data_IF_057507961236
#
_entry.id   IF_057507961236
#
_cell.length_a   1.000
_cell.length_b   1.000
_cell.length_c   1.000
_cell.angle_alpha   90.00
_cell.angle_beta   90.00
_cell.angle_gamma   90.00
#
_symmetry.space_group_name_H-M   'P 1'
#
loop_
_entity.id
_entity.type
_entity.pdbx_description
1 polymer ?
#
# COMPACT_ATOMS: atom_id res chain seq x y z
N UNK A 1 29.96 27.65 25.79
CA UNK A 1 30.16 26.59 26.16
C UNK A 1 28.81 25.79 26.48
N UNK A 2 27.86 26.40 26.28
CA UNK A 2 25.82 25.66 26.13
C UNK A 2 25.35 25.16 24.43
N UNK A 3 25.97 25.98 24.27
CA UNK A 3 25.77 25.46 22.56
C UNK A 3 26.72 24.65 21.43
N UNK A 4 27.93 24.19 22.69
CA UNK A 4 28.74 23.02 22.18
C UNK A 4 27.91 21.62 22.56
N UNK A 5 27.38 22.03 24.10
CA UNK A 5 26.58 20.98 24.75
C UNK A 5 25.02 20.47 23.57
N UNK A 6 24.56 21.80 23.39
CA UNK A 6 23.54 21.54 22.39
C UNK A 6 23.60 20.75 21.06
N UNK A 7 24.47 21.32 20.38
CA UNK A 7 25.64 20.49 19.20
C UNK A 7 25.47 18.82 19.63
N UNK A 8 25.84 18.57 20.36
CA UNK A 8 26.28 17.16 21.10
C UNK A 8 25.35 16.59 21.42
N UNK A 9 24.58 16.96 22.11
CA UNK A 9 22.76 16.20 22.38
C UNK A 9 21.78 16.36 20.82
N UNK A 10 22.09 16.70 19.81
CA UNK A 10 21.86 16.96 19.12
C UNK A 10 22.19 15.96 17.71
N UNK A 11 23.44 15.63 18.05
CA UNK A 11 24.26 14.83 17.15
C UNK A 11 23.76 13.40 17.79
N UNK A 12 23.76 13.00 18.94
CA UNK A 12 23.70 11.99 19.75
C UNK A 12 22.19 11.74 19.20
N UNK A 13 21.06 12.82 19.49
CA UNK A 13 19.79 12.07 19.06
C UNK A 13 19.63 11.72 17.48
N UNK A 14 20.10 12.37 17.02
CA UNK A 14 20.33 11.68 15.14
C UNK A 14 20.85 10.47 15.18
N UNK A 15 22.25 10.44 15.71
CA UNK A 15 22.55 8.76 15.72
C UNK A 15 22.52 7.85 16.49
N UNK A 16 21.27 8.58 17.65
CA UNK A 16 20.16 7.02 17.99
C UNK A 16 18.69 6.77 17.41
N UNK A 17 18.96 7.66 15.88
CA UNK A 17 18.02 7.83 15.52
C UNK A 17 16.44 8.56 15.92
N UNK A 18 16.31 8.94 16.95
CA UNK A 18 15.54 9.90 17.87
C UNK A 18 15.29 11.18 17.62
N UNK A 19 15.93 12.32 16.37
CA UNK A 19 15.89 12.97 15.74
C UNK A 19 16.27 12.43 14.19
N UNK A 20 15.97 13.18 13.39
CA UNK A 20 15.97 13.57 11.65
C UNK A 20 14.71 13.34 10.98
N UNK A 21 14.84 12.96 9.70
CA UNK A 21 13.35 12.66 8.90
C UNK A 21 13.62 11.83 7.73
N UNK A 22 12.23 11.12 7.84
CA UNK A 22 11.95 9.94 6.85
C UNK A 22 11.06 10.44 5.93
N UNK A 23 11.59 10.14 4.29
CA UNK A 23 10.84 10.30 3.48
C UNK A 23 10.19 9.37 2.84
N UNK A 24 9.25 9.00 3.04
CA UNK A 24 7.86 8.24 2.18
C UNK A 24 7.55 8.20 1.30
N UNK A 25 7.10 7.37 0.20
CA UNK A 25 7.13 6.83 -1.00
C UNK A 25 5.68 6.25 -0.75
N UNK A 26 4.68 6.54 -0.90
CA UNK A 26 3.11 5.61 -1.64
C UNK A 26 2.38 5.90 -2.52
N UNK A 27 1.78 5.22 -2.82
CA UNK A 27 0.19 5.50 -3.40
C UNK A 27 -0.79 5.85 -2.47
N UNK A 28 -1.78 6.81 -3.09
CA UNK A 28 -2.56 7.53 -2.20
C UNK A 28 -3.77 6.40 -1.90
N UNK A 29 -4.12 4.81 -2.02
CA UNK A 29 -4.77 3.80 -1.74
C UNK A 29 -4.18 3.60 -0.02
N UNK A 30 -2.96 3.77 0.26
CA UNK A 30 -2.39 3.21 1.66
C UNK A 30 -2.92 4.22 2.54
N UNK A 31 -3.57 5.15 2.36
CA UNK A 31 -3.90 6.04 3.42
C UNK A 31 -5.62 5.76 4.01
N UNK A 32 -5.96 4.45 3.22
CA UNK A 32 -7.22 4.00 3.61
C UNK A 32 -6.76 2.53 4.71
N UNK A 33 -5.87 2.35 4.71
CA UNK A 33 -5.32 1.45 5.71
C UNK A 33 -4.60 1.94 6.89
N UNK A 34 -3.50 0.73 7.02
CA UNK A 34 -3.03 1.07 8.49
C UNK A 34 -2.12 2.37 8.83
N UNK A 35 -1.59 2.96 7.36
CA UNK A 35 -0.68 3.94 7.08
C UNK A 35 -0.70 5.18 8.24
N UNK A 36 -2.14 5.10 8.20
CA UNK A 36 -2.08 6.48 8.93
C UNK A 36 -1.88 6.37 10.27
N UNK A 37 -2.19 5.60 10.82
CA UNK A 37 -2.26 5.36 12.57
C UNK A 37 -0.75 4.59 12.73
N UNK A 38 0.23 3.92 11.76
CA UNK A 38 1.24 4.01 11.57
C UNK A 38 2.16 5.10 11.86
N UNK A 39 1.90 6.33 11.23
CA UNK A 39 2.69 7.78 11.03
C UNK A 39 2.27 7.85 12.40
N UNK A 40 0.84 8.59 12.98
CA UNK A 40 0.69 8.77 14.25
C UNK A 40 1.31 8.08 14.90
N UNK A 41 1.27 6.64 15.37
CA UNK A 41 2.11 6.29 16.10
C UNK A 41 3.47 6.26 16.68
N UNK A 42 4.18 6.72 15.30
CA UNK A 42 5.49 7.07 14.97
C UNK A 42 5.90 8.24 15.76
N UNK A 43 4.62 9.24 15.28
CA UNK A 43 5.32 10.89 15.48
C UNK A 43 5.17 10.12 17.36
N UNK A 44 3.52 10.07 17.43
CA UNK A 44 4.15 10.14 19.48
C UNK A 44 4.99 9.64 20.16
N UNK A 45 5.82 8.01 19.46
CA UNK A 45 6.89 8.08 20.18
C UNK A 45 8.60 8.56 20.06
N UNK A 46 8.30 9.06 18.39
CA UNK A 46 9.58 9.88 17.82
C UNK A 46 9.18 11.13 17.78
N UNK A 47 9.04 12.37 18.98
CA UNK A 47 8.29 13.63 18.51
C UNK A 47 9.42 14.34 17.19
N UNK A 48 10.68 13.84 17.99
CA UNK A 48 11.68 14.71 16.94
C UNK A 48 12.19 14.48 15.60
N UNK A 49 11.09 13.33 14.88
CA UNK A 49 11.51 12.68 13.48
C UNK A 49 10.80 12.92 12.72
N UNK A 50 10.71 13.96 11.83
CA UNK A 50 9.97 14.02 10.75
C UNK A 50 9.34 13.37 9.65
N UNK A 51 8.49 12.73 9.49
CA UNK A 51 8.00 12.11 8.21
C UNK A 51 7.14 12.98 7.35
N UNK A 52 8.12 12.27 6.21
CA UNK A 52 7.26 13.40 4.71
C UNK A 52 6.46 12.25 4.03
N UNK A 53 5.49 12.40 3.47
CA UNK A 53 4.65 11.65 2.85
C UNK A 53 4.70 12.20 1.24
N UNK A 54 5.53 11.37 0.24
CA UNK A 54 5.35 11.36 -1.32
C UNK A 54 3.94 10.87 -1.62
N UNK A 55 3.10 10.91 -1.81
CA UNK A 55 2.48 10.41 -2.94
C UNK A 55 2.60 9.86 -4.70
N UNK A 56 2.91 9.24 -4.92
CA UNK A 56 3.35 8.80 -6.35
C UNK A 56 2.88 7.52 -6.74
N UNK A 57 3.11 7.20 -7.81
CA UNK A 57 3.17 6.03 -8.50
C UNK A 57 3.99 5.19 -7.87
N UNK A 58 3.33 3.26 -8.11
CA UNK A 58 5.11 2.53 -7.55
C UNK A 58 6.37 2.77 -8.77
N UNK A 59 6.16 2.63 -9.88
CA UNK A 59 7.36 3.13 -10.24
C UNK A 59 7.98 4.14 -10.51
N UNK A 60 7.65 5.45 -9.95
CA UNK A 60 7.80 6.34 -9.56
C UNK A 60 8.71 6.26 -8.28
N UNK A 61 8.18 5.37 -7.22
CA UNK A 61 8.55 5.30 -5.79
C UNK A 61 9.56 4.38 -6.21
N UNK A 62 9.81 3.77 -6.86
CA UNK A 62 11.44 2.44 -7.50
C UNK A 62 12.78 3.56 -7.75
N UNK A 63 11.89 4.35 -8.76
CA UNK A 63 13.02 5.45 -9.25
C UNK A 63 13.32 6.81 -8.30
N UNK A 64 12.57 6.96 -6.96
CA UNK A 64 12.79 7.83 -6.29
C UNK A 64 13.31 7.38 -4.90
N UNK A 65 13.48 5.83 -4.72
CA UNK A 65 14.17 5.06 -3.96
C UNK A 65 15.61 5.09 -4.08
N UNK A 66 15.88 4.30 -5.60
CA UNK A 66 16.95 4.86 -6.14
C UNK A 66 17.76 5.86 -6.45
N UNK A 67 17.07 6.88 -6.98
CA UNK A 67 18.00 8.22 -6.79
C UNK A 67 17.71 9.28 -5.24
N UNK A 68 17.92 8.46 -4.45
CA UNK A 68 17.97 9.10 -2.84
C UNK A 68 16.64 10.35 -2.78
N UNK A 69 15.84 9.87 -3.22
CA UNK A 69 14.51 11.21 -2.91
C UNK A 69 13.41 10.57 -1.78
N UNK A 70 13.64 9.66 -1.81
CA UNK A 70 12.96 8.61 -0.41
C UNK A 70 13.77 7.75 -0.26
N UNK A 71 13.19 7.49 1.52
CA UNK A 71 13.74 6.25 2.12
C UNK A 71 13.19 4.83 1.91
N UNK A 72 11.93 5.46 1.54
CA UNK A 72 11.22 3.50 2.12
C UNK A 72 9.74 4.23 1.06
N UNK A 73 9.36 2.83 0.35
CA UNK A 73 7.92 2.61 -0.34
C UNK A 73 7.68 1.78 0.38
N UNK A 74 5.96 2.49 0.54
CA UNK A 74 5.35 1.89 0.95
C UNK A 74 4.50 0.83 -0.28
N UNK A 75 4.53 -0.29 -0.51
CA UNK A 75 4.20 -1.10 -1.84
C UNK A 75 3.62 -2.30 -1.43
N UNK A 76 2.67 -2.99 -2.48
CA UNK A 76 1.96 -4.35 -2.42
C UNK A 76 2.67 -5.01 -3.54
N UNK A 77 3.88 -4.73 -3.98
CA UNK A 77 4.88 -5.66 -4.30
C UNK A 77 5.91 -5.72 -3.86
N UNK A 78 6.52 -6.80 -3.46
CA UNK A 78 8.00 -7.08 -3.05
C UNK A 78 9.28 -6.52 -4.13
N UNK A 79 10.12 -5.86 -3.81
CA UNK A 79 11.53 -6.11 -4.74
C UNK A 79 12.28 -6.47 -3.78
N UNK A 80 13.01 -7.28 -4.49
CA UNK A 80 14.53 -7.76 -3.90
C UNK A 80 15.20 -8.06 -5.27
N UNK A 81 16.89 -6.57 -5.34
CA UNK A 81 17.29 -6.70 -5.73
C UNK A 81 18.78 -6.87 -5.57
N UNK A 82 19.95 -5.89 -6.42
CA UNK A 82 21.08 -5.90 -5.47
C UNK A 82 21.14 -4.57 -4.86
N UNK A 83 19.98 -3.58 -5.12
CA UNK A 83 20.19 -2.06 -4.40
C UNK A 83 18.77 -2.22 -3.46
N UNK A 84 17.55 -2.87 -3.80
CA UNK A 84 16.63 -2.68 -2.92
C UNK A 84 16.25 -4.05 -2.25
N UNK A 85 15.25 -4.20 -1.08
CA UNK A 85 15.17 -4.67 -0.14
C UNK A 85 13.70 -4.69 0.45
N UNK A 86 13.21 -5.84 0.48
CA UNK A 86 11.62 -5.47 1.09
C UNK A 86 11.60 -6.59 2.31
N UNK A 87 10.91 -5.78 3.44
CA UNK A 87 10.34 -6.34 4.60
C UNK A 87 9.17 -6.37 4.67
N UNK A 88 8.21 -7.65 4.98
CA UNK A 88 6.58 -7.45 5.06
C UNK A 88 6.49 -6.71 6.06
N UNK A 89 5.51 -6.48 6.16
CA UNK A 89 4.78 -5.46 7.42
C UNK A 89 3.62 -5.97 8.06
N UNK A 90 1.96 -5.93 6.61
CA UNK A 90 1.22 -6.83 7.50
C UNK A 90 0.49 -6.98 6.19
N UNK A 91 -0.87 -8.33 6.34
CA UNK A 91 -1.56 -8.29 5.25
C UNK A 91 -2.65 -7.64 4.97
N UNK A 92 -2.80 -7.70 3.95
CA UNK A 92 -4.28 -6.74 3.08
C UNK A 92 -4.52 -7.78 1.81
N UNK A 93 -5.43 -8.47 2.01
CA UNK A 93 -5.66 -9.66 1.08
C UNK A 93 -6.40 -8.82 0.20
N UNK A 94 -6.42 -9.50 -0.89
CA UNK A 94 -7.15 -8.94 -1.93
C UNK A 94 -8.84 -9.53 -1.88
N UNK A 95 -9.59 -8.47 -2.06
CA UNK A 95 -11.27 -8.40 -2.27
C UNK A 95 -11.79 -8.42 -3.22
N UNK A 96 -13.03 -9.00 -3.70
CA UNK A 96 -14.20 -8.13 -4.78
C UNK A 96 -14.58 -7.64 -4.09
N UNK A 97 -14.66 -6.32 -4.53
CA UNK A 97 -15.70 -4.79 -4.62
C UNK A 97 -16.32 -5.06 -5.19
N UNK A 98 -18.31 -5.19 -5.05
CA UNK A 98 -19.50 -5.26 -5.55
C UNK A 98 -20.22 -3.77 -5.51
N UNK A 99 -20.81 -3.14 -6.75
CA UNK A 99 -22.40 -2.26 -6.38
C UNK A 99 -23.09 -2.81 -5.41
N UNK A 100 -23.48 -1.99 -4.20
CA UNK A 100 -24.77 -2.56 -3.17
C UNK A 100 -25.42 -3.60 -4.06
N UNK A 101 -26.15 -3.22 -5.01
CA UNK A 101 -27.68 -3.84 -5.70
C UNK A 101 -26.60 -5.44 -6.69
N UNK A 102 -25.56 -5.48 -6.30
CA UNK A 102 -25.25 -6.71 -7.47
C UNK A 102 -25.70 -8.30 -6.74
N UNK A 103 -26.01 -8.77 -8.25
CA UNK A 103 -26.37 -10.13 -7.83
C UNK A 103 -25.45 -11.38 -6.14
N UNK A 104 -24.50 -10.84 -6.51
CA UNK A 104 -23.46 -11.26 -6.01
C UNK A 104 -22.88 -10.52 -4.57
N UNK A 105 -24.15 -9.45 -4.29
CA UNK A 105 -23.52 -8.57 -3.17
C UNK A 105 -24.06 -9.83 -1.38
N UNK A 106 -24.62 -10.45 -1.42
CA UNK A 106 -24.81 -11.04 -0.42
C UNK A 106 -24.06 -12.29 -0.06
N UNK A 107 -23.33 -12.73 -1.12
CA UNK A 107 -22.16 -13.78 -0.99
C UNK A 107 -21.06 -13.28 0.32
N UNK A 108 -20.82 -13.76 0.91
CA UNK A 108 -19.40 -13.63 2.09
C UNK A 108 -18.28 -13.79 1.11
N UNK A 109 -17.87 -14.96 0.25
CA UNK A 109 -16.80 -15.50 -0.47
C UNK A 109 -17.09 -15.75 -1.63
N UNK A 110 -16.41 -15.69 -3.32
CA UNK A 110 -16.67 -15.59 -4.41
C UNK A 110 -14.96 -16.60 -4.70
N UNK A 111 -15.68 -16.88 -5.42
CA UNK A 111 -14.43 -17.52 -6.98
C UNK A 111 -13.98 -16.54 -7.75
N UNK A 112 -13.01 -16.63 -8.43
CA UNK A 112 -13.27 -15.60 -9.36
C UNK A 112 -14.08 -15.68 -10.82
N UNK A 113 -14.22 -16.83 -11.10
CA UNK A 113 -15.02 -17.60 -12.10
C UNK A 113 -16.41 -16.68 -11.86
N UNK A 114 -17.03 -16.35 -10.59
CA UNK A 114 -18.14 -16.05 -10.39
C UNK A 114 -18.09 -14.94 -10.81
N UNK A 115 -17.24 -14.04 -11.34
CA UNK A 115 -17.31 -12.78 -11.69
C UNK A 115 -17.19 -12.72 -13.39
N UNK A 116 -17.25 -13.43 -14.22
CA UNK A 116 -16.82 -14.19 -15.37
C UNK A 116 -17.67 -13.09 -16.24
N UNK A 117 -19.00 -12.71 -15.75
CA UNK A 117 -19.72 -12.21 -16.82
C UNK A 117 -20.44 -11.00 -16.44
N UNK A 118 -18.99 -10.33 -15.49
CA UNK A 118 -19.30 -8.65 -15.02
C UNK A 118 -18.70 -7.77 -15.57
N UNK A 119 -18.84 -6.68 -15.43
CA UNK A 119 -17.50 -5.87 -16.07
C UNK A 119 -16.57 -5.27 -15.11
N UNK A 120 -15.60 -5.10 -15.55
CA UNK A 120 -14.42 -4.66 -14.33
C UNK A 120 -14.07 -3.36 -14.76
N UNK A 121 -13.83 -3.01 -13.43
CA UNK A 121 -13.02 -1.84 -13.17
C UNK A 121 -11.56 -1.72 -12.55
N UNK A 122 -10.63 -1.86 -13.40
CA UNK A 122 -9.54 -1.99 -13.29
C UNK A 122 -8.29 -1.42 -13.03
N UNK A 123 -7.31 -1.38 -12.51
CA UNK A 123 -6.10 -0.21 -12.10
C UNK A 123 -5.14 -0.34 -14.03
N UNK A 124 -4.97 0.61 -14.02
CA UNK A 124 -3.60 0.81 -15.01
C UNK A 124 -2.38 -0.20 -14.68
N UNK A 125 -1.84 -0.64 -15.80
CA UNK A 125 -0.85 -1.50 -15.67
C UNK A 125 0.30 -1.54 -15.27
N UNK A 126 0.28 -0.03 -16.74
CA UNK A 126 1.49 0.64 -17.06
C UNK A 126 2.69 1.11 -16.11
N UNK A 127 2.23 1.44 -14.51
CA UNK A 127 3.24 2.17 -13.41
C UNK A 127 2.88 0.92 -12.39
N UNK A 128 2.22 -0.06 -11.87
CA UNK A 128 1.71 -0.57 -11.51
C UNK A 128 2.01 -2.35 -11.10
N UNK A 129 3.23 -2.48 -10.91
CA UNK A 129 3.63 -3.68 -10.89
C UNK A 129 2.27 -5.17 -10.01
N UNK A 130 1.46 -4.45 -9.07
CA UNK A 130 0.51 -4.84 -8.52
C UNK A 130 -0.65 -5.50 -9.17
N UNK A 131 -1.28 -4.31 -9.95
CA UNK A 131 -2.08 -4.31 -11.39
C UNK A 131 -1.91 -5.19 -12.02
N UNK A 132 -0.41 -5.24 -12.33
CA UNK A 132 -0.27 -6.42 -13.47
C UNK A 132 -0.25 -7.77 -13.05
N UNK A 133 0.19 -7.96 -11.68
CA UNK A 133 -0.14 -8.90 -11.12
C UNK A 133 -1.76 -9.54 -11.09
N UNK A 134 -2.50 -8.68 -10.55
CA UNK A 134 -3.87 -9.27 -10.81
C UNK A 134 -4.63 -9.15 -11.84
N UNK A 135 -4.19 -8.37 -13.10
CA UNK A 135 -4.56 -8.77 -14.94
C UNK A 135 -4.21 -9.95 -14.70
N UNK A 136 -2.73 -10.42 -14.67
CA UNK A 136 -2.71 -11.69 -14.96
C UNK A 136 -3.32 -12.81 -14.50
N UNK A 137 -3.17 -12.54 -13.20
CA UNK A 137 -4.28 -13.63 -12.07
C UNK A 137 -5.48 -13.82 -12.41
N UNK A 138 -6.17 -12.75 -13.21
CA UNK A 138 -7.63 -12.92 -13.49
C UNK A 138 -7.22 -13.69 -15.24
N UNK A 139 -6.27 -13.36 -16.10
CA UNK A 139 -6.51 -13.91 -17.40
C UNK A 139 -5.59 -15.94 -16.98
N UNK A 140 -4.93 -15.64 -16.20
CA UNK A 140 -4.81 -17.41 -15.75
C UNK A 140 -6.23 -18.17 -15.34
N UNK A 141 -6.95 -17.49 -14.48
CA UNK A 141 -8.54 -18.03 -14.01
C UNK A 141 -9.28 -18.07 -15.38
N UNK A 142 -9.03 -17.54 -16.63
CA UNK A 142 -9.82 -17.64 -17.81
C UNK A 142 -10.85 -16.26 -18.01
N UNK A 143 -11.00 -15.48 -16.84
CA UNK A 143 -11.65 -14.64 -17.04
C UNK A 143 -11.44 -13.79 -18.54
N UNK A 144 -12.07 -13.66 -19.63
CA UNK A 144 -11.92 -12.90 -20.41
C UNK A 144 -12.81 -11.41 -19.64
N UNK A 145 -11.84 -10.61 -19.49
CA UNK A 145 -12.69 -9.45 -18.81
C UNK A 145 -13.07 -8.76 -19.59
N UNK A 146 -14.34 -8.10 -20.02
CA UNK A 146 -15.21 -7.12 -20.09
C UNK A 146 -14.52 -5.94 -19.17
N UNK A 147 -13.81 -5.08 -19.74
CA UNK A 147 -12.94 -3.59 -19.10
C UNK A 147 -14.16 -2.81 -19.01
N UNK A 148 -14.99 -2.21 -17.66
CA UNK A 148 -15.78 -0.64 -18.37
C UNK A 148 -14.86 0.16 -17.92
N UNK A 149 -14.21 0.37 -17.48
CA UNK A 149 -13.20 1.51 -17.44
C UNK A 149 -11.91 1.41 -16.60
N UNK A 150 -10.55 2.03 -16.84
CA UNK A 150 -9.33 1.55 -15.93
C UNK A 150 -8.44 3.22 -16.03
N UNK A 151 -8.65 3.15 -14.12
CA UNK A 151 -7.85 4.20 -13.52
C UNK A 151 -6.75 3.78 -12.71
N UNK A 152 -5.74 5.20 -12.39
CA UNK A 152 -4.56 5.48 -11.96
C UNK A 152 -4.59 4.44 -10.79
N UNK A 153 -5.69 4.76 -9.69
CA UNK A 153 -5.71 4.71 -8.10
C UNK A 153 -6.84 3.85 -7.96
N UNK A 154 -6.59 3.06 -6.70
CA UNK A 154 -8.08 2.26 -5.86
C UNK A 154 -8.97 3.04 -5.36
N UNK A 155 -9.20 4.36 -5.49
CA UNK A 155 -9.95 5.48 -4.58
C UNK A 155 -10.83 5.64 -5.60
N UNK A 156 -10.28 5.70 -6.73
CA UNK A 156 -11.43 6.33 -8.12
C UNK A 156 -12.23 4.70 -8.65
N UNK A 157 -11.61 3.50 -8.50
CA UNK A 157 -11.87 2.28 -8.79
C UNK A 157 -12.81 1.82 -8.03
N UNK A 158 -12.89 2.21 -7.07
CA UNK A 158 -14.18 2.02 -5.59
C UNK A 158 -15.17 3.16 -6.11
N UNK A 159 -15.01 4.38 -6.15
CA UNK A 159 -15.86 5.48 -6.57
C UNK A 159 -17.01 4.93 -7.60
N UNK A 160 -16.04 4.45 -8.48
CA UNK A 160 -16.62 3.80 -9.95
C UNK A 160 -17.66 2.87 -9.71
N UNK A 161 -17.07 1.98 -8.91
CA UNK A 161 -17.36 0.21 -8.81
C UNK A 161 -19.08 0.90 -7.27
N UNK A 162 -19.15 1.69 -6.66
CA UNK A 162 -20.16 2.28 -6.27
C UNK A 162 -21.04 2.89 -6.52
N UNK A 163 -20.59 3.82 -8.06
CA UNK A 163 -21.92 3.91 -9.17
C UNK A 163 -22.31 3.34 -9.80
N UNK A 164 -21.95 1.73 -9.85
CA UNK A 164 -22.51 0.79 -10.92
C UNK A 164 -21.97 0.07 -12.04
N UNK A 165 -20.79 0.76 -12.07
CA UNK A 165 -20.09 0.44 -13.26
C UNK A 165 -19.47 -0.85 -13.82
N UNK A 166 -19.19 -1.31 -12.58
CA UNK A 166 -18.89 -2.38 -12.81
C UNK A 166 -18.05 -3.33 -11.33
N UNK A 167 -17.80 -4.28 -11.30
CA UNK A 167 -17.03 -4.83 -10.09
C UNK A 167 -15.55 -4.86 -10.05
N UNK A 168 -14.69 -4.62 -8.82
CA UNK A 168 -13.01 -4.56 -9.19
C UNK A 168 -12.65 -5.37 -7.70
N UNK A 169 -11.05 -5.70 -8.29
CA UNK A 169 -10.16 -6.64 -7.23
C UNK A 169 -9.42 -5.33 -6.65
N UNK A 170 -9.85 -5.31 -4.93
CA UNK A 170 -8.76 -4.16 -4.45
C UNK A 170 -8.43 -4.67 -2.97
N UNK A 171 -7.39 -4.46 -2.29
CA UNK A 171 -7.04 -4.27 -1.39
C UNK A 171 -8.29 -4.53 -0.29
N UNK A 172 -8.19 -5.05 0.75
CA UNK A 172 -9.63 -5.09 1.69
C UNK A 172 -9.47 -4.22 2.32
N UNK A 173 -8.40 -3.15 2.42
CA UNK A 173 -7.69 -2.15 3.63
C UNK A 173 -8.62 -0.87 3.01
N UNK A 174 -9.11 -0.96 2.03
CA UNK A 174 -9.70 0.30 1.09
C UNK A 174 -11.14 0.30 1.03
N UNK A 175 -11.95 -0.56 1.71
CA UNK A 175 -12.93 -1.12 1.22
C UNK A 175 -14.01 -0.36 2.15
N UNK A 176 -13.42 0.45 3.75
CA UNK A 176 -14.38 0.58 4.59
C UNK A 176 -14.53 1.78 4.76
N UNK A 177 -14.37 2.82 3.62
CA UNK A 177 -14.34 4.04 3.15
C UNK A 177 -15.72 4.15 2.37
N UNK A 178 -16.06 2.77 2.12
CA UNK A 178 -17.29 2.89 1.18
C UNK A 178 -18.71 2.52 1.84
N UNK A 179 -18.61 2.03 2.73
CA UNK A 179 -19.55 1.91 3.56
C UNK A 179 -20.94 0.43 2.81
N UNK A 180 -21.96 1.03 3.11
CA UNK A 180 -23.00 0.51 2.56
C UNK A 180 -23.20 0.48 0.88
N UNK A 181 -22.59 1.26 0.00
CA UNK A 181 -22.37 1.92 -0.80
C UNK A 181 -21.16 0.56 -1.91
N UNK A 182 -21.04 -0.56 -1.55
CA UNK A 182 -20.26 -1.70 -2.05
C UNK A 182 -20.52 -2.64 -1.00
N UNK A 183 -20.45 -4.24 -2.01
CA UNK A 183 -20.50 -5.53 -0.97
C UNK A 183 -19.11 -5.84 -1.29
N UNK A 184 -18.96 -6.35 0.02
CA UNK A 184 -16.96 -6.81 -0.11
C UNK A 184 -17.19 -8.77 0.13
N UNK A 185 -16.86 -9.09 -0.78
CA UNK A 185 -16.65 -10.97 -0.64
C UNK A 185 -15.39 -10.74 -1.11
N UNK A 186 -14.82 -11.82 0.04
CA UNK A 186 -13.67 -12.70 -0.22
C UNK A 186 -13.28 -13.35 -1.23
N UNK A 187 -11.63 -13.71 -1.57
CA UNK A 187 -11.64 -14.18 -2.70
C UNK A 187 -11.06 -14.99 -2.10
N UNK A 188 -10.18 -16.33 -3.09
CA UNK A 188 -9.63 -17.56 -2.72
C UNK A 188 -7.72 -16.44 -2.36
N UNK A 189 -6.90 -17.26 -1.72
CA UNK A 189 -5.58 -16.50 -0.97
C UNK A 189 -4.70 -16.15 -2.32
N UNK A 190 -5.00 -17.35 -3.68
CA UNK A 190 -4.09 -16.91 -4.42
C UNK A 190 -4.30 -15.68 -5.65
N UNK A 191 -5.33 -15.13 -5.14
CA UNK A 191 -5.77 -13.98 -6.35
C UNK A 191 -4.75 -12.73 -5.22
N UNK A 192 -3.22 -12.62 -5.51
CA UNK A 192 -2.17 -11.45 -5.18
C UNK A 192 -1.72 -11.75 -4.40
N UNK A 193 -0.55 -11.32 -3.80
CA UNK A 193 0.44 -11.74 -2.49
C UNK A 193 -0.57 -11.38 -1.68
N UNK A 194 -1.38 -10.46 -1.32
CA UNK A 194 -2.27 -9.65 0.15
C UNK A 194 -1.24 -9.43 0.88
N UNK A 195 0.18 -8.95 0.73
CA UNK A 195 1.18 -8.71 1.84
C UNK A 195 1.30 -6.79 1.63
N UNK A 196 1.66 -6.10 2.50
CA UNK A 196 2.19 -4.86 1.97
C UNK A 196 3.51 -4.54 2.74
N UNK A 197 4.33 -4.16 1.85
CA UNK A 197 5.82 -4.23 2.10
C UNK A 197 6.48 -2.62 2.46
N UNK A 198 7.43 -2.70 3.06
CA UNK A 198 8.17 -1.36 3.16
C UNK A 198 9.64 -1.62 2.25
N UNK A 199 9.44 -0.94 1.10
CA UNK A 199 10.59 -1.23 0.46
C UNK A 199 12.15 -0.33 0.54
N UNK A 200 13.00 -0.65 0.84
CA UNK A 200 14.55 0.26 1.21
C UNK A 200 15.74 -0.07 0.19
N UNK A 201 16.61 0.98 0.40
CA UNK A 201 17.94 0.49 -0.28
C UNK A 201 18.22 -0.23 0.71
N UNK A 202 19.36 -1.06 0.64
CA UNK A 202 19.57 -2.31 0.84
C UNK A 202 21.15 -1.69 2.49
N UNK A 203 21.83 -1.10 1.93
CA UNK A 203 22.67 -0.02 2.23
C UNK A 203 22.18 1.01 3.06
N UNK A 204 20.98 1.56 3.19
CA UNK A 204 20.42 2.74 4.32
C UNK A 204 21.02 3.08 5.31
N UNK A 205 21.55 4.09 5.63
CA UNK A 205 22.73 4.27 6.80
C UNK A 205 21.35 5.17 7.54
N UNK A 206 20.49 5.53 6.91
CA UNK A 206 19.34 6.55 8.15
C UNK A 206 18.99 6.05 8.92
N UNK A 207 19.66 6.49 10.30
CA UNK A 207 19.13 5.90 11.58
C UNK A 207 17.25 6.19 12.06
N UNK A 208 16.96 7.13 11.19
CA UNK A 208 15.55 7.58 11.50
C UNK A 208 14.71 6.50 11.11
N UNK A 209 14.87 6.23 10.01
CA UNK A 209 14.34 4.90 9.30
C UNK A 209 14.44 3.79 9.56
N UNK A 210 15.17 3.47 10.41
CA UNK A 210 15.10 2.32 11.37
C UNK A 210 14.50 2.30 12.61
N UNK A 211 14.01 3.43 12.81
CA UNK A 211 12.96 3.81 14.22
C UNK A 211 11.84 3.62 13.46
N UNK A 212 11.36 4.24 12.54
CA UNK A 212 10.06 3.68 11.73
C UNK A 212 9.79 2.43 11.31
N UNK A 213 10.91 1.97 10.58
CA UNK A 213 10.71 0.55 10.30
C UNK A 213 10.20 -0.41 11.54
N UNK A 214 10.52 -0.47 12.89
CA UNK A 214 10.45 -0.79 13.61
C UNK A 214 9.30 -0.62 14.50
N UNK A 215 8.78 0.75 14.33
CA UNK A 215 7.15 1.15 14.70
C UNK A 215 6.38 0.25 14.02
N UNK A 216 6.89 0.04 12.52
CA UNK A 216 6.04 -0.20 11.72
C UNK A 216 5.68 -2.10 12.14
N UNK A 217 7.15 -2.82 11.99
CA UNK A 217 6.90 -4.07 12.68
C UNK A 217 6.16 -4.28 13.76
N UNK A 218 6.42 -3.43 14.70
CA UNK A 218 5.08 -3.86 16.34
C UNK A 218 4.05 -3.66 15.74
N UNK A 219 3.39 -3.04 14.89
CA UNK A 219 2.29 -3.10 14.65
C UNK A 219 1.65 -4.26 13.81
N UNK A 220 2.48 -4.89 12.75
CA UNK A 220 2.40 -6.11 11.99
C UNK A 220 1.79 -7.16 12.93
N UNK A 221 2.75 -7.49 14.55
CA UNK A 221 2.98 -8.10 15.32
C UNK A 221 1.51 -8.60 15.80
N UNK A 222 0.36 -7.42 16.32
CA UNK A 222 -0.72 -7.39 16.69
C UNK A 222 -1.71 -7.41 15.88
#
# INVERSE_FOLDING_TARGET
LAGLKDATVRVRAVDQGRAGRVEIGLSGSHFMGPVPALIARHAASHPQVSVLLNEMNPAAQLEALRGHRIDVSISRTAVDDDELQSLALWSDPVVAALPAGHRLARRKRLALADLARDAFVMLRTDTSAFARELADTCARAGLAQSVAQRVAEVPAQLALVAAGLGVALVPQSTCGHFGARIAVCALPAAVGSGTVYAVTRRDDGNRALRAFLRTAAQMAAR
#
